data_IF_460837138307
#
_entry.id   IF_460837138307
#
_cell.length_a   1.000
_cell.length_b   1.000
_cell.length_c   1.000
_cell.angle_alpha   90.00
_cell.angle_beta   90.00
_cell.angle_gamma   90.00
#
_symmetry.space_group_name_H-M   'P 1'
#
loop_
_entity.id
_entity.type
_entity.pdbx_description
1 polymer ?
#
# COMPACT_ATOMS: atom_id res chain seq x y z
N UNK A 1 26.01 -16.87 -2.40
CA UNK A 1 26.27 -17.77 -2.61
C UNK A 1 25.46 -18.54 -3.84
N UNK A 2 26.85 -18.94 -4.46
CA UNK A 2 26.07 -19.59 -6.16
C UNK A 2 26.06 -21.10 -6.43
N UNK A 3 24.70 -21.26 -6.28
CA UNK A 3 24.02 -22.55 -6.94
C UNK A 3 25.12 -23.15 -7.05
N UNK A 4 25.24 -24.53 -7.58
CA UNK A 4 25.81 -26.02 -8.23
C UNK A 4 25.12 -26.09 -9.99
N UNK A 5 25.48 -25.89 -11.15
CA UNK A 5 25.08 -26.35 -12.14
C UNK A 5 24.08 -27.37 -12.00
N UNK A 6 22.75 -27.75 -12.25
CA UNK A 6 22.18 -29.44 -12.25
C UNK A 6 21.37 -29.22 -10.81
N UNK A 7 20.90 -28.49 -10.27
CA UNK A 7 19.60 -28.20 -9.43
C UNK A 7 18.04 -27.60 -10.48
N UNK A 8 17.48 -28.52 -10.68
CA UNK A 8 16.18 -28.06 -11.38
C UNK A 8 16.03 -27.04 -10.59
N UNK A 9 15.86 -25.60 -10.83
CA UNK A 9 15.94 -24.53 -10.05
C UNK A 9 14.12 -24.07 -10.15
N UNK A 10 13.26 -24.46 -9.33
CA UNK A 10 12.05 -23.78 -8.96
C UNK A 10 12.40 -22.31 -8.77
N UNK A 11 13.38 -21.66 -9.01
CA UNK A 11 13.93 -20.46 -8.97
C UNK A 11 14.82 -19.59 -10.28
N UNK A 12 14.42 -20.15 -11.31
CA UNK A 12 14.60 -19.86 -12.58
C UNK A 12 14.54 -18.29 -12.95
N UNK A 13 13.24 -17.87 -12.06
CA UNK A 13 12.52 -16.80 -12.53
C UNK A 13 14.13 -15.37 -12.17
N UNK A 14 14.16 -14.02 -12.86
CA UNK A 14 15.25 -12.86 -12.15
C UNK A 14 14.16 -12.44 -11.28
N UNK A 15 15.41 -12.37 -10.16
CA UNK A 15 15.32 -11.14 -8.94
C UNK A 15 14.84 -9.99 -9.39
N UNK A 16 14.31 -9.03 -8.66
CA UNK A 16 14.49 -7.81 -8.81
C UNK A 16 15.77 -7.53 -8.49
N UNK A 17 16.35 -6.89 -9.41
CA UNK A 17 17.93 -6.00 -8.94
C UNK A 17 17.50 -4.60 -8.73
N UNK A 18 16.67 -4.31 -8.39
CA UNK A 18 16.25 -2.55 -7.63
C UNK A 18 15.16 -2.86 -7.37
N UNK A 19 14.86 -2.08 -6.03
CA UNK A 19 13.82 -1.76 -4.91
C UNK A 19 13.50 -0.37 -4.25
N UNK A 20 12.01 0.24 -3.60
CA UNK A 20 12.12 1.21 -3.15
C UNK A 20 12.38 0.61 -2.11
N UNK A 21 13.39 1.21 -1.45
CA UNK A 21 13.80 1.17 0.27
C UNK A 21 13.65 2.46 0.75
N UNK A 22 13.26 2.11 2.35
CA UNK A 22 13.09 2.83 2.74
C UNK A 22 14.23 3.01 3.96
N UNK A 23 15.23 2.65 3.90
CA UNK A 23 16.48 2.66 4.40
C UNK A 23 16.57 2.08 6.29
N UNK A 24 17.00 2.68 6.86
CA UNK A 24 17.13 2.34 8.70
C UNK A 24 16.06 2.58 9.33
N UNK A 25 14.88 1.93 9.20
CA UNK A 25 13.20 2.26 9.86
C UNK A 25 13.46 2.40 11.30
N UNK A 26 14.61 2.26 11.91
CA UNK A 26 14.69 2.49 13.47
C UNK A 26 15.19 4.28 13.34
N UNK A 27 15.70 4.39 12.42
CA UNK A 27 15.85 6.42 12.10
C UNK A 27 14.37 6.63 12.62
N UNK A 28 13.78 6.53 12.47
CA UNK A 28 11.97 6.89 12.22
C UNK A 28 11.71 6.98 13.36
N UNK A 29 11.81 5.81 14.40
CA UNK A 29 11.18 5.70 15.87
C UNK A 29 11.34 7.05 16.64
N UNK A 30 10.23 7.63 16.82
CA UNK A 30 10.42 8.84 17.98
C UNK A 30 10.56 8.77 18.93
N UNK A 31 11.60 9.61 19.67
CA UNK A 31 12.36 9.15 20.73
C UNK A 31 12.02 8.96 22.39
N UNK A 32 10.41 9.53 22.29
CA UNK A 32 9.79 9.71 23.18
C UNK A 32 8.61 8.58 23.16
N UNK A 33 8.56 7.62 22.84
CA UNK A 33 7.67 6.91 22.14
C UNK A 33 8.22 5.08 23.36
N UNK A 34 7.67 5.03 24.33
CA UNK A 34 8.21 3.49 24.67
C UNK A 34 7.26 2.77 24.21
N UNK A 35 8.01 1.84 22.98
CA UNK A 35 7.28 0.77 22.98
C UNK A 35 7.18 -0.58 24.19
N UNK A 36 5.97 -0.84 24.53
CA UNK A 36 6.33 -2.59 25.10
C UNK A 36 7.42 -3.65 25.31
N UNK A 37 7.99 -3.59 25.87
CA UNK A 37 9.11 -4.96 25.73
C UNK A 37 8.93 -5.84 24.79
N UNK A 38 7.65 -6.35 24.36
CA UNK A 38 7.24 -6.83 23.52
C UNK A 38 7.77 -6.91 22.27
N UNK A 39 7.90 -5.31 21.87
CA UNK A 39 8.01 -4.87 20.51
C UNK A 39 9.24 -4.70 20.45
N UNK A 40 10.01 -4.52 21.45
CA UNK A 40 11.48 -3.92 21.63
C UNK A 40 12.79 -4.87 21.33
N UNK A 41 12.08 -5.70 20.63
CA UNK A 41 13.24 -6.82 20.37
C UNK A 41 14.23 -6.98 19.02
N UNK A 42 13.47 -5.60 18.50
CA UNK A 42 14.53 -5.05 17.67
C UNK A 42 13.97 -6.28 15.82
N UNK A 43 13.47 -6.84 15.97
CA UNK A 43 12.87 -7.68 14.90
C UNK A 43 12.06 -7.57 14.11
N UNK A 44 10.73 -7.13 14.62
CA UNK A 44 9.54 -5.93 14.05
C UNK A 44 9.53 -4.98 13.63
N UNK A 45 10.52 -4.64 12.44
CA UNK A 45 10.83 -3.24 12.14
C UNK A 45 9.74 -2.33 11.48
N UNK A 46 8.99 -3.49 10.29
CA UNK A 46 7.12 -3.15 10.05
C UNK A 46 6.17 -2.64 11.38
N UNK A 47 6.25 -3.40 12.43
CA UNK A 47 5.74 -3.04 13.23
C UNK A 47 5.84 -1.36 14.06
N UNK A 48 7.01 -1.37 13.95
CA UNK A 48 7.44 0.63 14.40
C UNK A 48 7.08 1.39 13.63
N UNK A 49 7.67 0.55 11.97
CA UNK A 49 7.24 1.73 11.07
C UNK A 49 5.29 1.71 10.78
N UNK A 50 4.61 0.79 11.07
CA UNK A 50 3.33 1.60 11.46
C UNK A 50 2.81 2.29 12.61
N UNK A 51 3.45 1.80 13.70
CA UNK A 51 3.51 3.07 14.95
C UNK A 51 3.48 4.23 14.53
N UNK A 52 4.67 4.69 13.80
CA UNK A 52 5.47 5.61 13.81
C UNK A 52 4.08 6.30 12.95
N UNK A 53 3.51 5.51 11.58
CA UNK A 53 3.12 6.31 10.79
C UNK A 53 1.64 6.80 11.28
N UNK A 54 1.25 5.79 12.11
CA UNK A 54 -0.20 5.94 12.96
C UNK A 54 -0.18 7.13 13.38
N UNK A 55 0.82 7.23 14.59
CA UNK A 55 1.06 8.54 15.47
C UNK A 55 1.21 9.38 14.82
N UNK A 56 2.12 9.79 13.49
CA UNK A 56 2.35 10.65 12.74
C UNK A 56 1.02 11.50 11.98
N UNK A 57 0.18 10.54 11.57
CA UNK A 57 -0.80 10.91 11.35
C UNK A 57 -1.78 11.40 12.11
N UNK A 58 -1.91 10.77 13.45
CA UNK A 58 -2.81 11.44 14.63
C UNK A 58 -2.24 12.86 14.81
N UNK A 59 -0.90 13.18 15.11
CA UNK A 59 -0.49 14.37 15.33
C UNK A 59 -1.16 15.25 14.34
N UNK A 60 -0.70 14.96 12.65
CA UNK A 60 -0.97 15.79 11.53
C UNK A 60 -2.65 16.16 12.03
N UNK A 61 -3.52 15.04 12.47
CA UNK A 61 -4.92 15.71 12.49
C UNK A 61 -5.32 16.22 13.69
N UNK A 62 -4.04 17.09 14.84
CA UNK A 62 -4.19 17.24 15.46
C UNK A 62 -4.74 17.00 16.87
N UNK A 63 -4.36 15.34 17.30
CA UNK A 63 -4.80 14.43 18.19
C UNK A 63 -3.24 13.89 18.84
N UNK A 64 -3.57 13.86 20.03
CA UNK A 64 -2.40 13.72 20.61
C UNK A 64 -2.42 12.10 21.06
N UNK A 65 -1.62 11.30 20.74
CA UNK A 65 -1.22 9.77 21.23
C UNK A 65 -0.99 9.99 22.71
N UNK A 66 -1.35 8.88 23.26
CA UNK A 66 -1.32 8.68 24.37
C UNK A 66 -1.98 9.61 25.39
N UNK A 67 -3.59 10.43 24.64
CA UNK A 67 -4.23 10.67 26.24
C UNK A 67 -5.19 9.81 26.05
N UNK A 68 -5.36 9.70 27.43
CA UNK A 68 -6.14 9.20 28.88
C UNK A 68 -8.05 9.28 28.68
N UNK A 69 -8.10 10.16 27.56
CA UNK A 69 -9.55 10.56 27.39
C UNK A 69 -9.71 9.14 26.29
N UNK A 70 -11.26 8.83 26.38
CA UNK A 70 -12.25 7.50 25.57
C UNK A 70 -11.99 8.50 24.68
N UNK A 71 -11.61 7.94 23.75
CA UNK A 71 -12.61 8.38 21.72
C UNK A 71 -13.48 7.52 21.64
N UNK A 72 -14.14 8.08 20.82
CA UNK A 72 -15.03 6.78 20.15
C UNK A 72 -14.57 6.47 18.68
N UNK A 73 -13.05 6.12 18.72
CA UNK A 73 -12.59 5.97 17.50
C UNK A 73 -11.88 4.58 17.38
N UNK A 74 -12.25 3.42 15.89
CA UNK A 74 -11.54 2.48 15.49
C UNK A 74 -10.30 2.70 14.62
N UNK A 75 -9.54 1.18 14.73
CA UNK A 75 -7.90 1.32 14.00
C UNK A 75 -8.18 -0.18 12.76
N UNK A 76 -8.54 0.84 11.39
CA UNK A 76 -8.31 -0.60 10.34
C UNK A 76 -6.66 -0.32 9.93
N UNK A 77 -6.52 -1.74 9.86
CA UNK A 77 -4.92 -1.51 10.03
C UNK A 77 -5.06 -2.87 8.29
N UNK A 78 -4.74 -2.42 7.25
CA UNK A 78 -4.31 -3.11 6.42
C UNK A 78 -3.01 -4.09 6.18
N UNK A 79 -2.44 -4.74 6.78
CA UNK A 79 -1.73 -5.60 6.90
C UNK A 79 -1.83 -7.52 6.62
N UNK A 80 -0.76 -8.04 6.31
CA UNK A 80 -0.51 -9.26 6.15
C UNK A 80 0.59 -9.42 6.99
N UNK A 81 0.87 -10.70 7.38
CA UNK A 81 2.10 -11.51 8.10
C UNK A 81 3.40 -11.82 6.92
N UNK A 82 3.95 -10.52 6.22
CA UNK A 82 4.38 -11.50 5.52
C UNK A 82 5.80 -12.31 6.49
N UNK A 83 6.31 -13.28 5.82
CA UNK A 83 7.32 -13.84 6.91
C UNK A 83 8.44 -12.65 7.58
N UNK A 84 7.68 -12.04 8.64
CA UNK A 84 8.55 -11.28 9.26
C UNK A 84 10.26 -12.13 9.57
N UNK A 85 11.38 -10.94 10.04
CA UNK A 85 12.76 -12.03 10.33
C UNK A 85 12.28 -12.79 11.64
N UNK A 86 11.65 -12.36 12.48
CA UNK A 86 11.57 -13.02 13.72
C UNK A 86 10.32 -14.36 13.36
N UNK A 87 9.51 -14.58 12.68
CA UNK A 87 8.39 -15.15 12.18
C UNK A 87 9.66 -16.55 11.23
N UNK A 88 10.27 -15.39 10.14
CA UNK A 88 11.27 -16.78 9.74
C UNK A 88 12.67 -17.20 10.43
N UNK A 89 13.19 -16.84 11.64
CA UNK A 89 13.38 -17.27 12.56
C UNK A 89 13.45 -17.85 13.24
N UNK A 90 12.12 -17.87 14.13
CA UNK A 90 11.23 -19.08 14.53
C UNK A 90 11.38 -20.13 13.90
N UNK A 91 10.94 -20.28 12.34
CA UNK A 91 10.75 -21.12 11.75
C UNK A 91 11.61 -21.62 11.30
N UNK A 92 13.03 -21.08 11.09
CA UNK A 92 13.87 -22.07 10.86
C UNK A 92 14.33 -22.51 12.29
N UNK A 93 14.61 -22.72 13.83
CA UNK A 93 15.16 -23.21 14.95
C UNK A 93 14.01 -24.26 15.15
N UNK A 94 12.37 -23.99 14.57
CA UNK A 94 11.39 -25.18 15.23
C UNK A 94 11.29 -26.02 13.95
N UNK A 95 11.22 -25.83 13.07
CA UNK A 95 10.98 -26.69 11.72
C UNK A 95 12.21 -26.81 10.56
N UNK A 96 12.95 -26.32 10.18
CA UNK A 96 13.72 -26.02 9.05
C UNK A 96 15.53 -26.47 9.63
N UNK A 97 15.50 -26.44 10.98
CA UNK A 97 16.79 -27.40 11.46
C UNK A 97 16.38 -28.59 11.52
N UNK A 98 15.30 -29.31 11.83
CA UNK A 98 14.50 -30.63 12.21
C UNK A 98 14.97 -31.04 10.68
N UNK A 99 13.99 -30.37 9.75
CA UNK A 99 14.18 -31.02 8.74
C UNK A 99 15.31 -31.36 7.67
N UNK A 100 16.82 -30.11 8.05
CA UNK A 100 17.76 -30.50 7.00
C UNK A 100 18.31 -31.76 8.35
N UNK A 101 18.51 -31.86 9.78
CA UNK A 101 18.96 -33.11 10.24
C UNK A 101 18.32 -34.26 9.53
N UNK A 102 17.34 -34.23 9.68
CA UNK A 102 16.62 -35.41 8.82
C UNK A 102 16.82 -35.60 7.54
N UNK A 103 17.29 -34.66 7.03
CA UNK A 103 17.62 -35.30 5.21
C UNK A 103 19.53 -35.39 5.64
N UNK A 104 20.47 -34.73 6.41
CA UNK A 104 21.54 -35.41 6.90
C UNK A 104 21.71 -36.68 7.22
N UNK A 105 21.15 -36.93 8.19
CA UNK A 105 20.46 -38.57 8.58
C UNK A 105 20.55 -39.41 7.70
N UNK A 106 19.50 -39.11 6.64
CA UNK A 106 19.21 -39.86 5.29
C UNK A 106 20.56 -40.00 4.24
N UNK A 107 21.36 -39.16 3.92
CA UNK A 107 22.18 -38.96 3.29
C UNK A 107 23.73 -39.81 3.97
N UNK A 108 23.77 -39.54 5.36
CA UNK A 108 25.17 -40.09 6.04
C UNK A 108 24.50 -40.94 7.09
N UNK A 109 24.10 -42.31 6.88
CA UNK A 109 23.92 -43.32 7.39
C UNK A 109 24.35 -43.95 8.75
N UNK A 110 25.63 -43.47 8.61
CA UNK A 110 26.79 -43.70 9.52
C UNK A 110 27.42 -42.99 10.38
N UNK A 111 27.25 -41.31 10.43
CA UNK A 111 27.70 -40.52 10.44
C UNK A 111 27.13 -40.57 12.34
N UNK A 112 28.34 -40.14 13.09
CA UNK A 112 28.09 -40.85 14.31
C UNK A 112 27.14 -40.00 15.34
N UNK A 113 26.39 -40.33 16.49
CA UNK A 113 25.72 -38.93 17.45
C UNK A 113 25.78 -37.55 17.66
N UNK A 114 27.41 -37.80 17.92
CA UNK A 114 28.08 -36.40 18.51
C UNK A 114 28.48 -35.83 17.96
N UNK A 115 28.45 -36.37 16.34
CA UNK A 115 28.69 -35.54 15.39
C UNK A 115 27.69 -34.83 14.65
N UNK A 116 27.02 -35.78 14.35
CA UNK A 116 25.06 -35.06 14.10
C UNK A 116 25.08 -33.89 15.17
N UNK A 117 25.40 -34.36 16.98
CA UNK A 117 24.62 -33.47 17.29
C UNK A 117 25.72 -31.72 17.35
N UNK A 118 26.90 -31.48 16.77
CA UNK A 118 27.89 -30.41 16.74
C UNK A 118 27.26 -29.90 15.57
N UNK A 119 26.68 -30.23 14.54
CA UNK A 119 26.37 -29.81 13.18
C UNK A 119 24.91 -29.28 13.71
N UNK A 120 24.06 -30.06 14.79
CA UNK A 120 22.61 -29.12 14.99
C UNK A 120 22.72 -27.98 15.87
N UNK A 121 24.08 -27.92 16.81
CA UNK A 121 24.25 -27.11 17.47
C UNK A 121 25.05 -25.87 17.14
N UNK A 122 25.68 -26.28 15.83
CA UNK A 122 26.30 -25.36 14.97
C UNK A 122 25.12 -24.44 13.94
N UNK A 123 24.30 -25.05 13.52
CA UNK A 123 23.21 -24.72 12.77
C UNK A 123 22.37 -23.55 13.96
N UNK A 124 21.83 -23.89 14.81
CA UNK A 124 21.22 -23.02 15.87
C UNK A 124 22.10 -21.70 16.41
N UNK A 125 23.50 -21.94 16.65
CA UNK A 125 24.58 -20.84 16.92
C UNK A 125 24.49 -19.87 16.08
N UNK A 126 24.37 -20.05 14.85
CA UNK A 126 24.16 -19.20 13.62
C UNK A 126 22.98 -18.73 13.35
N UNK A 127 22.16 -19.04 13.94
CA UNK A 127 20.62 -17.83 14.14
C UNK A 127 20.78 -17.02 15.25
N UNK A 128 20.09 -16.12 14.93
CA UNK A 128 19.70 -15.22 16.03
C UNK A 128 18.87 -16.11 17.52
N UNK A 129 19.11 -16.14 18.78
CA UNK A 129 18.05 -16.61 19.70
C UNK A 129 16.52 -16.89 19.38
N UNK A 130 16.05 -18.06 19.54
CA UNK A 130 14.31 -17.35 19.41
C UNK A 130 13.70 -16.89 20.32
N UNK A 131 12.72 -16.13 20.04
CA UNK A 131 12.09 -15.41 20.92
C UNK A 131 10.25 -15.31 20.40
N UNK A 132 10.07 -16.12 21.15
CA UNK A 132 8.43 -16.25 20.92
C UNK A 132 7.39 -14.90 21.30
N UNK A 133 8.25 -14.24 22.16
CA UNK A 133 7.53 -13.03 21.99
C UNK A 133 7.51 -12.31 20.77
N UNK A 134 8.51 -12.49 19.97
CA UNK A 134 8.88 -11.52 18.56
C UNK A 134 7.60 -12.14 17.50
N UNK A 135 8.12 -13.45 17.90
CA UNK A 135 6.65 -14.04 17.10
C UNK A 135 5.27 -14.07 17.25
N UNK A 136 5.03 -13.49 18.55
CA UNK A 136 3.50 -13.29 18.82
C UNK A 136 3.24 -11.46 18.54
N UNK A 137 4.30 -10.85 18.92
CA UNK A 137 3.84 -9.45 18.64
C UNK A 137 3.93 -9.37 16.80
N UNK A 138 4.47 -10.17 16.18
CA UNK A 138 4.40 -9.95 14.93
C UNK A 138 3.39 -10.14 14.06
N UNK A 139 2.16 -10.56 15.08
CA UNK A 139 0.94 -10.31 14.20
C UNK A 139 0.00 -9.40 14.65
N UNK A 140 -0.42 -8.85 13.28
CA UNK A 140 -1.03 -7.74 12.96
C UNK A 140 -2.06 -6.63 13.72
N UNK A 141 -2.54 -7.49 14.45
CA UNK A 141 -3.89 -7.56 14.79
C UNK A 141 -3.08 -6.97 16.39
N UNK A 142 -1.90 -7.24 16.84
CA UNK A 142 -1.75 -7.03 18.20
C UNK A 142 -1.37 -5.19 18.25
N UNK A 143 -0.43 -4.95 16.84
CA UNK A 143 -0.25 -3.75 16.28
C UNK A 143 -1.37 -2.60 16.77
N UNK A 144 -2.16 -3.01 15.65
CA UNK A 144 -3.50 -2.49 15.80
C UNK A 144 -4.42 -1.82 17.03
N UNK A 145 -4.10 -2.74 18.07
CA UNK A 145 -4.96 -3.03 19.31
C UNK A 145 -4.11 -2.01 20.11
N UNK A 146 -2.92 -2.08 19.89
CA UNK A 146 -1.83 -1.32 20.69
C UNK A 146 -1.87 0.54 20.62
N UNK A 147 -2.23 0.46 18.89
CA UNK A 147 -2.08 1.45 18.75
C UNK A 147 -3.48 2.02 19.11
N UNK A 148 -4.58 1.31 19.10
CA UNK A 148 -5.68 2.02 19.73
C UNK A 148 -5.97 2.09 21.39
N UNK A 149 -5.07 1.50 21.79
CA UNK A 149 -5.13 1.22 23.28
C UNK A 149 -4.11 2.57 23.73
N UNK A 150 -3.00 3.07 23.05
CA UNK A 150 -2.10 4.55 23.09
C UNK A 150 -2.97 5.52 22.39
N UNK A 151 -4.36 5.35 21.66
CA UNK A 151 -5.02 6.39 21.54
C UNK A 151 -6.54 6.71 22.38
N UNK A 152 -6.14 5.47 23.12
CA UNK A 152 -7.90 5.67 24.27
C UNK A 152 -8.79 5.77 22.94
N UNK A 153 -8.57 4.73 21.90
CA UNK A 153 -10.27 4.54 21.28
C UNK A 153 -10.82 2.79 21.65
N UNK A 154 -11.87 3.54 21.81
CA UNK A 154 -13.23 2.20 22.32
C UNK A 154 -13.30 1.56 21.30
N UNK A 155 -13.86 1.61 19.97
CA UNK A 155 -14.39 1.02 18.96
C UNK A 155 -13.68 -0.20 18.18
N UNK A 156 -12.36 -0.87 18.92
CA UNK A 156 -11.95 -1.83 18.98
C UNK A 156 -10.66 -1.77 17.48
N UNK A 157 -9.65 -2.57 17.04
CA UNK A 157 -9.15 -2.59 16.16
C UNK A 157 -9.40 -3.67 15.03
N UNK A 158 -8.95 -3.94 14.05
CA UNK A 158 -9.03 -4.78 13.21
C UNK A 158 -7.29 -5.07 12.33
N UNK A 159 -7.34 -5.92 12.00
CA UNK A 159 -6.24 -6.00 10.23
C UNK A 159 -6.92 -6.95 9.44
N UNK A 160 -6.73 -6.48 8.82
CA UNK A 160 -7.38 -7.03 7.25
C UNK A 160 -6.23 -6.72 6.16
N UNK A 161 -6.41 -8.08 5.56
CA UNK A 161 -5.33 -9.06 4.15
C UNK A 161 -6.08 -8.73 2.59
N UNK A 162 -6.19 -8.00 2.01
CA UNK A 162 -6.71 -8.22 0.68
C UNK A 162 -5.62 -7.76 -0.53
N UNK A 163 -4.60 -8.41 -0.17
CA UNK A 163 -3.10 -8.01 -1.15
C UNK A 163 -3.13 -6.62 -1.19
N UNK A 164 -2.75 -6.05 -2.51
CA UNK A 164 -2.45 -5.34 -2.87
C UNK A 164 -3.79 -3.78 -2.42
N UNK A 165 -5.12 -4.65 -2.37
CA UNK A 165 -6.33 -3.54 -2.30
C UNK A 165 -6.38 -3.46 -0.44
N UNK A 166 -5.25 -3.76 0.59
CA UNK A 166 -5.79 -3.99 1.58
C UNK A 166 -5.80 -2.56 2.45
N UNK A 167 -5.06 -1.68 1.64
CA UNK A 167 -5.19 -0.04 2.56
C UNK A 167 -7.09 0.71 2.27
N UNK A 168 -7.29 -0.29 0.68
CA UNK A 168 -8.70 0.15 0.44
C UNK A 168 -9.57 -0.39 1.36
N UNK A 169 -9.45 -1.86 1.71
CA UNK A 169 -9.70 -2.52 2.46
C UNK A 169 -10.30 -2.00 3.69
N UNK A 170 -9.20 -1.61 4.32
CA UNK A 170 -9.02 -0.79 5.67
C UNK A 170 -10.02 0.77 5.56
N UNK A 171 -9.67 1.46 4.24
CA UNK A 171 -10.56 2.47 4.45
C UNK A 171 -11.72 2.03 4.49
N UNK A 172 -12.33 1.79 3.65
CA UNK A 172 -13.82 1.00 3.47
C UNK A 172 -14.02 0.72 4.85
N UNK A 173 -13.28 -0.10 5.45
CA UNK A 173 -14.07 -1.09 6.74
C UNK A 173 -14.26 0.76 7.93
N UNK A 174 -13.35 1.66 7.44
CA UNK A 174 -13.00 2.94 8.59
C UNK A 174 -14.53 3.59 8.30
N UNK A 175 -14.84 3.84 7.41
CA UNK A 175 -15.95 4.08 6.29
C UNK A 175 -17.32 3.67 7.06
N UNK A 176 -17.26 2.49 6.68
CA UNK A 176 -18.25 1.76 7.50
C UNK A 176 -18.80 2.02 9.35
N UNK A 177 -17.50 2.08 9.57
CA UNK A 177 -17.91 2.24 11.31
C UNK A 177 -18.20 3.84 11.55
N UNK A 178 -17.77 4.98 10.39
CA UNK A 178 -18.42 6.13 10.70
C UNK A 178 -19.53 6.40 10.39
N UNK A 179 -19.96 5.83 8.96
CA UNK A 179 -21.39 5.79 8.55
C UNK A 179 -22.25 5.03 9.60
N UNK A 180 -21.99 3.96 10.42
CA UNK A 180 -22.64 3.60 10.92
C UNK A 180 -22.74 3.94 12.63
N UNK A 181 -21.75 4.92 12.74
CA UNK A 181 -22.31 5.48 14.27
C UNK A 181 -21.00 4.61 15.50
N UNK A 182 -20.78 3.54 14.87
CA UNK A 182 -19.53 2.69 15.76
C UNK A 182 -18.42 3.62 15.94
N UNK A 183 -17.98 4.27 15.59
CA UNK A 183 -16.96 5.70 15.48
C UNK A 183 -17.00 6.76 14.79
N UNK A 184 -16.84 7.92 16.08
CA UNK A 184 -16.38 9.50 15.39
C UNK A 184 -15.33 9.57 14.88
N UNK A 185 -14.21 8.91 15.18
CA UNK A 185 -13.12 9.06 14.70
C UNK A 185 -12.53 7.36 14.23
N UNK A 186 -12.16 7.06 12.78
CA UNK A 186 -11.12 6.12 12.46
C UNK A 186 -9.91 6.38 11.96
N UNK A 187 -8.96 5.57 12.44
CA UNK A 187 -7.81 5.54 11.75
C UNK A 187 -7.81 4.43 11.01
N UNK A 188 -7.24 4.85 9.58
CA UNK A 188 -7.18 3.44 8.48
C UNK A 188 -5.76 3.87 7.82
N UNK A 189 -5.30 2.54 7.39
CA UNK A 189 -4.07 2.53 6.75
C UNK A 189 -3.40 1.16 6.74
N UNK A 190 -2.26 1.25 5.69
CA UNK A 190 -1.73 -0.38 5.18
C UNK A 190 -0.42 0.32 5.53
N UNK A 191 0.65 -0.95 5.78
CA UNK A 191 1.90 -0.82 5.33
C UNK A 191 2.27 -2.47 4.83
N UNK A 192 3.70 -1.91 3.99
CA UNK A 192 4.20 -3.15 3.11
C UNK A 192 5.95 -2.69 4.00
N UNK A 193 6.51 -3.63 4.52
CA UNK A 193 8.13 -3.50 4.73
C UNK A 193 8.56 -4.95 5.57
N UNK A 194 9.55 -5.08 5.80
CA UNK A 194 10.31 -4.92 5.22
C UNK A 194 10.74 -6.06 3.91
N UNK A 195 11.27 -5.71 2.70
CA UNK A 195 11.52 -6.62 1.62
C UNK A 195 12.42 -7.69 2.00
N UNK A 196 11.77 -8.80 1.89
CA UNK A 196 13.15 -9.92 2.13
C UNK A 196 13.25 -11.08 1.23
N UNK A 197 13.46 -11.82 1.18
CA UNK A 197 14.04 -12.95 -0.10
C UNK A 197 12.99 -13.70 -0.51
N UNK A 198 12.50 -14.09 1.09
CA UNK A 198 11.14 -15.19 1.02
C UNK A 198 10.24 -14.42 -0.15
N UNK A 199 9.73 -13.19 0.33
CA UNK A 199 8.40 -12.03 -0.30
C UNK A 199 8.63 -11.99 -1.59
N UNK A 200 9.98 -12.25 -2.44
CA UNK A 200 10.64 -11.91 -3.16
C UNK A 200 10.40 -13.02 -4.34
N UNK A 201 10.87 -14.02 -3.81
CA UNK A 201 10.63 -15.20 -4.29
C UNK A 201 9.22 -15.80 -4.72
N UNK A 202 8.55 -15.72 -3.52
CA UNK A 202 6.92 -16.06 -3.48
C UNK A 202 6.33 -14.85 -4.48
N UNK A 203 6.82 -13.95 -4.87
CA UNK A 203 6.01 -12.78 -5.73
C UNK A 203 6.58 -13.13 -7.23
N UNK A 204 7.72 -13.87 -7.12
CA UNK A 204 8.76 -13.56 -8.39
C UNK A 204 7.77 -14.83 -9.70
N UNK A 205 6.94 -15.72 -8.58
CA UNK A 205 5.73 -16.78 -9.49
C UNK A 205 5.09 -16.23 -10.06
N UNK A 206 4.33 -15.23 -9.11
CA UNK A 206 3.38 -14.42 -10.00
C UNK A 206 3.39 -12.60 -10.49
N UNK A 207 4.39 -11.89 -10.41
CA UNK A 207 4.62 -10.83 -11.15
C UNK A 207 6.08 -10.94 -11.81
N UNK A 208 6.13 -10.14 -12.87
CA UNK A 208 7.00 -10.15 -13.39
C UNK A 208 7.97 -8.54 -13.31
N UNK A 209 9.39 -9.01 -12.47
CA UNK A 209 10.25 -8.23 -12.08
C UNK A 209 10.47 -7.20 -13.41
N UNK A 210 10.78 -5.79 -13.25
CA UNK A 210 11.55 -5.38 -13.95
C UNK A 210 13.23 -5.46 -14.08
N UNK A 211 13.73 -6.25 -14.95
CA UNK A 211 14.81 -6.08 -15.83
C UNK A 211 15.83 -4.10 -15.87
N UNK A 212 15.07 -3.02 -15.48
CA UNK A 212 16.04 -2.11 -15.33
C UNK A 212 15.75 -1.46 -14.02
N UNK A 213 16.44 -0.37 -14.40
CA UNK A 213 16.59 0.55 -12.74
C UNK A 213 15.27 1.34 -12.60
N UNK A 214 14.11 1.90 -13.30
CA UNK A 214 13.42 2.30 -13.19
C UNK A 214 11.93 1.93 -13.31
N UNK A 215 11.01 2.03 -13.05
CA UNK A 215 9.57 1.08 -12.88
C UNK A 215 9.14 2.85 -13.41
N UNK A 216 8.49 2.26 -14.90
CA UNK A 216 8.05 3.72 -15.62
C UNK A 216 6.54 3.30 -16.37
N UNK A 217 5.47 3.66 -15.40
CA UNK A 217 4.17 3.41 -15.75
C UNK A 217 3.93 3.56 -17.03
N UNK A 218 2.84 3.23 -17.56
CA UNK A 218 2.07 3.86 -18.67
C UNK A 218 3.44 3.98 -19.80
N UNK A 219 4.16 3.18 -19.96
CA UNK A 219 5.44 2.93 -21.06
C UNK A 219 5.51 2.02 -21.91
N UNK A 220 5.63 2.38 -22.80
CA UNK A 220 5.82 0.40 -24.08
C UNK A 220 7.38 0.31 -23.16
N UNK A 221 8.38 1.05 -23.01
CA UNK A 221 9.77 0.78 -22.80
C UNK A 221 9.74 -0.26 -21.41
N UNK A 222 8.41 -0.50 -20.47
CA UNK A 222 8.16 -1.11 -19.43
C UNK A 222 8.18 -2.54 -19.68
N UNK A 223 9.17 -2.91 -18.61
CA UNK A 223 9.91 -4.50 -18.53
C UNK A 223 9.18 -5.30 -16.92
N UNK A 224 8.69 -4.54 -16.37
CA UNK A 224 7.66 -5.41 -15.11
C UNK A 224 7.65 -3.87 -14.09
N UNK A 225 7.56 -4.73 -13.02
CA UNK A 225 7.00 -3.67 -12.02
C UNK A 225 8.28 -3.67 -10.99
N UNK A 226 9.23 -2.93 -10.05
CA UNK A 226 9.85 -2.72 -8.99
C UNK A 226 9.00 -2.83 -7.52
N UNK A 227 9.43 -3.59 -6.48
CA UNK A 227 9.08 -3.79 -5.07
C UNK A 227 9.16 -2.13 -4.63
N UNK A 228 8.48 -2.15 -3.76
CA UNK A 228 9.23 -0.98 -2.38
C UNK A 228 8.29 -1.26 -1.47
N UNK A 229 9.04 -0.37 -0.25
CA UNK A 229 8.42 -0.32 0.76
C UNK A 229 7.60 0.66 1.17
N UNK A 230 7.02 0.59 1.90
CA UNK A 230 6.11 2.39 2.30
C UNK A 230 4.97 1.86 3.56
N UNK A 231 4.11 2.90 3.68
CA UNK A 231 2.75 2.73 4.31
C UNK A 231 2.24 4.32 4.10
N UNK A 232 0.51 3.99 4.59
CA UNK A 232 0.16 5.41 4.98
C UNK A 232 -0.81 5.41 6.08
N UNK A 233 -1.06 6.50 6.86
CA UNK A 233 -2.53 6.17 7.13
C UNK A 233 -3.47 7.63 7.31
N UNK A 234 -4.64 7.43 7.67
CA UNK A 234 -5.30 8.29 7.24
C UNK A 234 -6.31 8.77 8.69
N UNK A 235 -6.55 9.83 8.98
CA UNK A 235 -7.60 9.88 10.05
C UNK A 235 -8.73 10.63 9.44
N UNK A 236 -9.83 9.49 9.42
CA UNK A 236 -10.97 9.43 9.41
C UNK A 236 -12.11 10.01 10.22
N UNK A 237 -12.82 10.80 9.75
CA UNK A 237 -14.31 11.33 10.41
C UNK A 237 -15.22 12.06 9.57
N UNK A 238 -16.65 12.33 9.99
CA UNK A 238 -17.61 12.34 8.89
C UNK A 238 -17.44 13.81 8.66
N UNK A 239 -17.68 14.24 7.07
CA UNK A 239 -17.40 15.81 6.91
C UNK A 239 -18.40 16.53 7.40
N UNK A 240 -19.32 16.51 8.07
CA UNK A 240 -20.09 17.07 8.92
C UNK A 240 -19.46 17.52 10.43
N UNK A 241 -18.81 16.78 11.00
CA UNK A 241 -18.34 16.69 12.68
C UNK A 241 -16.83 17.41 12.21
N UNK A 242 -15.95 16.80 10.72
CA UNK A 242 -14.64 17.08 11.04
C UNK A 242 -14.76 19.10 10.48
N UNK A 243 -16.18 19.62 9.38
CA UNK A 243 -16.32 20.68 9.41
C UNK A 243 -16.47 21.59 10.70
N UNK A 244 -17.57 21.10 11.08
CA UNK A 244 -17.76 21.88 12.65
C UNK A 244 -17.00 22.14 14.02
N UNK A 245 -15.86 20.82 13.45
CA UNK A 245 -14.24 20.96 14.46
C UNK A 245 -13.55 21.43 13.79
N UNK A 246 -13.55 22.44 12.41
CA UNK A 246 -12.54 23.19 12.03
C UNK A 246 -11.33 22.41 11.24
N UNK A 247 -11.41 20.55 11.48
CA UNK A 247 -10.37 20.16 11.08
C UNK A 247 -9.50 20.50 9.29
N UNK A 248 -8.59 20.31 9.64
CA UNK A 248 -7.85 20.71 8.12
C UNK A 248 -8.49 18.92 7.46
N UNK A 249 -8.70 19.36 6.45
CA UNK A 249 -9.47 18.31 5.45
C UNK A 249 -8.33 18.41 4.38
N UNK A 250 -7.65 16.78 3.83
CA UNK A 250 -7.00 16.57 2.65
C UNK A 250 -8.17 16.88 1.26
N UNK A 251 -8.93 15.40 1.64
CA UNK A 251 -9.99 15.10 0.61
C UNK A 251 -11.06 14.78 1.27
N UNK A 252 -12.07 14.45 0.48
CA UNK A 252 -13.35 14.39 0.70
C UNK A 252 -13.22 12.74 0.26
N UNK A 253 -13.35 11.78 0.82
CA UNK A 253 -13.70 10.06 0.17
C UNK A 253 -15.14 9.98 -0.18
N UNK A 254 -15.89 10.14 -1.63
CA UNK A 254 -17.23 10.08 -2.13
C UNK A 254 -17.53 8.94 -1.80
N UNK A 255 -16.53 8.12 -2.40
CA UNK A 255 -17.19 6.25 -3.19
C UNK A 255 -15.79 5.94 -3.09
N UNK A 256 -16.44 4.58 -2.52
CA UNK A 256 -15.19 3.48 -3.40
C UNK A 256 -16.29 1.99 -3.58
N UNK A 257 -15.72 1.53 -4.62
CA UNK A 257 -15.91 0.73 -5.19
C UNK A 257 -15.19 -0.78 -5.13
N UNK A 258 -15.60 -1.98 -4.49
CA UNK A 258 -14.33 -3.08 -4.93
C UNK A 258 -15.13 -4.41 -5.39
N UNK A 259 -14.80 -5.00 -6.50
CA UNK A 259 -14.56 -6.09 -7.11
C UNK A 259 -14.03 -6.65 -8.05
N UNK A 260 -14.78 -8.25 -8.28
CA UNK A 260 -13.20 -8.87 -9.48
C UNK A 260 -14.11 -8.31 -10.94
N UNK A 261 -15.24 -7.31 -11.14
CA UNK A 261 -15.04 -6.71 -11.96
C UNK A 261 -14.19 -5.91 -13.08
N UNK A 262 -14.31 -5.98 -14.18
CA UNK A 262 -13.54 -4.82 -15.02
C UNK A 262 -13.50 -3.43 -14.28
N UNK A 263 -11.89 -3.28 -14.73
CA UNK A 263 -11.77 -1.85 -14.25
C UNK A 263 -12.39 -0.37 -14.63
N UNK A 264 -13.64 -0.56 -16.01
CA UNK A 264 -14.24 0.22 -16.19
C UNK A 264 -15.63 0.46 -15.74
N UNK A 265 -15.92 -0.64 -15.44
CA UNK A 265 -17.11 -1.01 -14.46
C UNK A 265 -16.99 -1.21 -13.09
N UNK A 266 -16.08 -0.61 -12.55
CA UNK A 266 -15.30 -0.59 -11.13
C UNK A 266 -15.50 0.74 -10.81
N UNK A 267 -14.70 1.87 -12.11
CA UNK A 267 -14.40 3.17 -12.21
C UNK A 267 -16.19 3.86 -12.42
N UNK A 268 -16.76 3.77 -13.00
CA UNK A 268 -18.18 4.02 -13.10
C UNK A 268 -19.08 3.85 -12.51
N UNK A 269 -18.80 2.54 -11.66
CA UNK A 269 -19.79 2.24 -10.19
C UNK A 269 -19.13 3.34 -9.05
N UNK A 270 -17.90 3.84 -9.10
CA UNK A 270 -17.86 4.31 -8.36
C UNK A 270 -18.43 5.97 -8.59
N UNK A 271 -17.91 6.49 -9.74
CA UNK A 271 -18.59 7.48 -9.67
C UNK A 271 -20.12 7.49 -9.89
N UNK A 272 -20.80 6.41 -10.08
CA UNK A 272 -21.98 7.07 -9.96
C UNK A 272 -22.57 6.79 -8.65
N UNK A 273 -21.41 6.40 -7.85
CA UNK A 273 -21.82 6.11 -5.91
C UNK A 273 -21.51 7.38 -5.96
N UNK A 274 -20.74 8.08 -5.86
CA UNK A 274 -19.88 9.37 -5.68
C UNK A 274 -21.39 11.02 -6.11
N UNK A 275 -22.00 10.17 -7.16
CA UNK A 275 -23.06 11.58 -7.81
C UNK A 275 -21.98 12.63 -8.44
N UNK A 276 -20.79 11.77 -9.11
CA UNK A 276 -20.02 12.53 -9.57
C UNK A 276 -19.73 12.06 -11.28
N UNK A 277 -20.07 13.10 -11.95
CA UNK A 277 -19.87 13.04 -13.51
C UNK A 277 -18.43 12.59 -13.91
N UNK A 278 -18.20 11.70 -14.82
CA UNK A 278 -16.77 11.30 -15.14
C UNK A 278 -16.02 11.81 -15.92
N UNK A 279 -16.85 12.98 -16.68
CA UNK A 279 -16.14 14.46 -16.89
C UNK A 279 -15.48 15.14 -16.23
N UNK A 280 -16.05 15.24 -15.13
CA UNK A 280 -15.54 15.59 -13.27
C UNK A 280 -14.92 15.51 -12.74
N UNK A 281 -14.39 14.25 -13.17
CA UNK A 281 -12.86 13.65 -12.56
C UNK A 281 -11.99 14.31 -13.55
N UNK A 282 -10.88 14.93 -13.12
CA UNK A 282 -9.84 15.19 -13.83
C UNK A 282 -8.28 14.76 -13.77
N UNK A 283 -8.18 13.65 -12.65
CA UNK A 283 -6.73 13.19 -12.39
C UNK A 283 -7.57 11.51 -11.97
N UNK A 284 -6.82 10.41 -12.78
CA UNK A 284 -6.31 9.44 -12.36
C UNK A 284 -5.31 9.10 -12.27
N UNK A 285 -5.16 8.48 -10.56
CA UNK A 285 -3.85 8.09 -9.90
C UNK A 285 -4.28 6.21 -10.32
N UNK A 286 -3.69 5.67 -11.43
CA UNK A 286 -3.79 4.58 -11.86
C UNK A 286 -2.97 3.67 -11.13
N UNK A 287 -3.41 2.64 -11.60
CA UNK A 287 -2.12 1.25 -10.62
C UNK A 287 -0.53 1.14 -11.42
N UNK A 288 -0.83 1.14 -12.66
CA UNK A 288 0.72 1.67 -13.37
C UNK A 288 1.65 0.27 -13.01
N UNK A 289 1.19 -0.85 -12.97
CA UNK A 289 2.36 -1.43 -12.94
C UNK A 289 3.60 -1.56 -13.77
N UNK A 290 3.89 -0.90 -14.81
CA UNK A 290 5.12 -0.76 -15.79
C UNK A 290 5.02 -2.41 -16.33
N UNK A 291 4.08 -3.09 -16.69
CA UNK A 291 4.10 -4.29 -18.00
C UNK A 291 3.12 -3.39 -18.44
N UNK A 292 3.48 -3.14 -19.56
CA UNK A 292 2.89 -2.84 -21.06
C UNK A 292 1.21 -3.00 -21.19
N UNK A 293 0.96 -4.22 -21.54
CA UNK A 293 -0.03 -4.81 -21.83
C UNK A 293 -1.49 -4.33 -20.52
N UNK A 294 -1.38 -4.77 -19.10
CA UNK A 294 -1.86 -4.11 -18.49
C UNK A 294 -2.07 -2.87 -17.93
N UNK A 295 -0.97 -2.23 -18.50
CA UNK A 295 -1.14 -0.81 -17.78
C UNK A 295 -1.93 0.12 -19.38
N UNK A 296 -1.99 -1.06 -20.54
CA UNK A 296 -2.65 -0.73 -21.72
C UNK A 296 -4.47 -0.82 -21.43
N UNK A 297 -4.50 -1.93 -20.40
CA UNK A 297 -5.82 -2.33 -20.22
C UNK A 297 -6.78 -1.01 -19.40
N UNK A 298 -5.74 -0.81 -18.34
CA UNK A 298 -6.26 0.62 -17.77
C UNK A 298 -6.87 1.49 -18.52
N UNK A 299 -5.51 1.96 -19.78
CA UNK A 299 -6.19 3.24 -20.65
C UNK A 299 -7.22 3.31 -21.22
N UNK A 300 -7.28 1.45 -21.82
CA UNK A 300 -8.35 1.50 -22.39
C UNK A 300 -9.86 1.76 -21.90
N UNK A 301 -10.18 0.96 -20.46
CA UNK A 301 -11.00 0.96 -19.30
C UNK A 301 -11.43 2.47 -19.18
N UNK A 302 -10.29 3.44 -19.20
CA UNK A 302 -10.78 5.32 -18.99
C UNK A 302 -11.23 5.49 -20.37
N UNK A 303 -10.18 5.57 -21.46
CA UNK A 303 -11.28 6.07 -22.89
C UNK A 303 -12.02 5.17 -23.42
N UNK A 304 -12.86 3.86 -23.20
CA UNK A 304 -13.88 3.84 -23.07
C UNK A 304 -14.80 4.43 -22.49
N UNK A 305 -14.67 4.63 -21.40
CA UNK A 305 -15.62 5.53 -20.15
C UNK A 305 -16.00 7.42 -20.57
N UNK A 306 -14.56 7.64 -21.18
CA UNK A 306 -14.52 9.19 -21.77
C UNK A 306 -15.18 9.33 -23.32
N UNK A 307 -14.77 8.14 -23.68
CA UNK A 307 -15.02 8.21 -25.28
C UNK A 307 -14.08 9.00 -26.22
N UNK A 308 -14.19 9.58 -27.42
CA UNK A 308 -13.61 10.06 -27.96
C UNK A 308 -13.18 12.00 -27.97
N UNK A 309 -12.23 12.46 -27.46
CA UNK A 309 -12.00 13.70 -27.13
C UNK A 309 -12.45 14.46 -28.24
N UNK A 310 -13.57 15.82 -27.70
CA UNK A 310 -14.27 16.54 -28.37
C UNK A 310 -13.47 18.02 -28.03
N UNK A 311 -13.14 18.75 -29.04
CA UNK A 311 -12.46 20.27 -29.11
C UNK A 311 -13.68 20.69 -27.82
N UNK A 312 -12.69 21.45 -26.93
CA UNK A 312 -13.02 22.14 -26.02
C UNK A 312 -13.80 21.40 -24.58
N UNK A 313 -13.36 19.85 -24.66
CA UNK A 313 -14.18 18.79 -23.59
C UNK A 313 -12.59 19.17 -22.78
N UNK A 314 -12.86 18.54 -20.87
CA UNK A 314 -12.06 18.44 -20.40
C UNK A 314 -11.11 16.93 -20.81
N UNK A 315 -9.41 17.55 -21.01
CA UNK A 315 -8.73 16.06 -20.88
C UNK A 315 -8.58 15.49 -19.18
N UNK A 316 -8.69 14.24 -18.70
CA UNK A 316 -8.07 13.62 -17.81
C UNK A 316 -6.66 13.26 -18.02
N UNK A 317 -5.73 13.68 -16.72
CA UNK A 317 -4.42 12.93 -16.60
C UNK A 317 -4.25 12.03 -15.31
N UNK A 318 -3.56 11.24 -16.20
CA UNK A 318 -3.24 9.98 -15.54
C UNK A 318 -1.94 9.75 -14.97
N UNK A 319 -1.36 9.39 -13.93
CA UNK A 319 -0.29 8.94 -14.06
C UNK A 319 0.09 7.86 -12.50
N UNK A 320 0.76 7.35 -12.32
CA UNK A 320 0.91 6.24 -11.06
C UNK A 320 1.92 6.62 -9.70
N UNK A 321 1.77 6.44 -8.79
CA UNK A 321 2.86 6.47 -7.46
C UNK A 321 3.93 5.12 -7.45
N UNK A 322 3.54 4.73 -8.39
CA UNK A 322 4.86 3.68 -8.17
C UNK A 322 5.38 3.50 -9.17
N UNK A 323 5.53 4.71 -10.03
CA UNK A 323 7.06 5.07 -10.67
C UNK A 323 7.81 5.76 -10.07
N UNK A 324 7.66 6.29 -8.69
CA UNK A 324 8.31 7.17 -7.82
C UNK A 324 8.69 6.41 -6.30
N UNK A 325 7.62 5.29 -5.95
CA UNK A 325 8.13 4.61 -4.58
C UNK A 325 8.27 3.23 -5.15
N UNK A 326 8.16 2.59 -6.44
CA UNK A 326 8.11 1.18 -6.36
C UNK A 326 6.59 0.59 -5.91
N UNK A 327 6.39 -0.37 -6.16
CA UNK A 327 5.29 -1.19 -6.16
C UNK A 327 5.33 -1.67 -4.03
N UNK A 328 4.29 -0.87 -3.36
CA UNK A 328 4.32 -1.39 -2.08
C UNK A 328 3.50 -1.88 -1.74
N UNK A 329 3.23 -3.49 -2.10
CA UNK A 329 2.52 -4.74 -2.10
C UNK A 329 1.01 -4.24 -1.49
N UNK A 330 1.20 -4.35 -0.13
CA UNK A 330 -0.23 -4.28 0.66
C UNK A 330 -0.78 -2.76 0.63
N UNK A 331 0.88 -2.06 1.06
CA UNK A 331 0.15 -0.11 1.18
C UNK A 331 -0.04 0.26 -0.38
N UNK A 332 0.32 -0.01 -1.73
CA UNK A 332 0.82 0.31 -2.74
C UNK A 332 -0.85 1.34 -2.84
N UNK A 333 -1.92 0.49 -2.50
CA UNK A 333 -3.49 1.80 -2.61
C UNK A 333 -3.51 2.95 -1.62
N UNK A 334 -2.31 2.40 -0.38
CA UNK A 334 -2.52 3.52 0.78
C UNK A 334 -1.89 5.21 -0.16
N UNK A 335 -0.78 4.29 -0.87
CA UNK A 335 0.11 4.93 -1.72
C UNK A 335 -0.56 5.88 -2.43
N UNK A 336 -1.24 5.27 -3.25
CA UNK A 336 -2.02 6.04 -4.77
C UNK A 336 -3.30 7.34 -3.62
N UNK A 337 -4.09 6.39 -2.66
CA UNK A 337 -4.86 7.31 -1.92
C UNK A 337 -4.16 8.82 -1.80
N UNK A 338 -3.30 8.64 -0.70
CA UNK A 338 -2.18 9.62 -0.37
C UNK A 338 -1.69 10.75 -1.22
N UNK A 339 -0.99 10.52 -2.86
CA UNK A 339 -0.90 11.19 -3.81
C UNK A 339 -1.75 11.86 -3.94
N UNK A 340 -3.09 11.53 -4.36
CA UNK A 340 -4.23 11.97 -4.71
C UNK A 340 -5.07 13.20 -3.74
N UNK A 341 -5.26 12.43 -2.43
CA UNK A 341 -5.33 13.44 -1.42
C UNK A 341 -4.38 14.93 -1.20
N UNK A 342 -3.17 14.44 -1.53
CA UNK A 342 -1.84 16.06 -1.82
C UNK A 342 -2.29 16.41 -2.81
N UNK A 343 -2.76 15.92 -3.60
CA UNK A 343 -2.78 16.62 -4.99
C UNK A 343 -3.96 17.57 -4.93
N UNK A 344 -5.33 17.01 -4.49
CA UNK A 344 -6.30 17.69 -4.53
C UNK A 344 -6.19 18.78 -3.45
N UNK A 345 -5.22 18.71 -2.53
CA UNK A 345 -5.14 19.77 -0.86
C UNK A 345 -3.94 20.89 -1.77
N UNK A 346 -3.41 20.39 -2.74
CA UNK A 346 -1.83 21.15 -3.25
C UNK A 346 -2.74 22.20 -4.37
N UNK A 347 -3.85 21.28 -5.27
CA UNK A 347 -4.19 21.94 -5.83
C UNK A 347 -3.22 21.99 -7.60
N UNK A 348 -2.78 20.94 -7.16
CA UNK A 348 -1.10 20.62 -8.61
C UNK A 348 -1.96 19.25 -9.02
N UNK A 349 -1.60 18.86 -10.22
CA UNK A 349 -1.83 17.58 -11.08
C UNK A 349 0.31 17.00 -10.65
N UNK A 350 0.27 16.48 -10.15
CA UNK A 350 1.39 15.72 -9.95
C UNK A 350 2.19 15.05 -11.03
N UNK A 351 3.26 14.91 -11.45
CA UNK A 351 4.03 14.28 -12.21
C UNK A 351 4.32 12.78 -12.19
N UNK A 352 4.02 12.00 -12.75
CA UNK A 352 4.84 10.89 -12.55
C UNK A 352 6.19 10.35 -13.09
N UNK A 353 6.92 9.29 -13.04
CA UNK A 353 8.17 8.92 -13.74
C UNK A 353 7.73 9.14 -14.91
N UNK A 354 8.69 9.94 -15.58
CA UNK A 354 8.43 10.17 -17.39
C UNK A 354 8.48 8.56 -18.15
N UNK A 355 7.55 9.13 -18.90
CA UNK A 355 8.19 7.85 -19.90
C UNK A 355 8.41 8.21 -21.44
N UNK A 356 9.43 7.86 -21.35
CA UNK A 356 10.47 8.37 -23.35
C UNK A 356 9.72 7.61 -24.15
N UNK A 357 8.79 6.27 -24.06
CA UNK A 357 7.90 6.26 -25.00
C UNK A 357 6.59 5.85 -24.68
N UNK A 358 5.65 6.95 -24.27
CA UNK A 358 4.21 6.55 -24.06
C UNK A 358 3.86 4.98 -24.39
N UNK A 359 2.60 5.02 -24.15
CA UNK A 359 1.29 4.02 -24.76
C UNK A 359 1.16 4.19 -25.66
N UNK A 360 1.17 3.79 -26.91
CA UNK A 360 0.20 4.00 -28.25
C UNK A 360 -1.01 4.89 -27.76
N UNK A 361 -2.06 4.22 -27.29
CA UNK A 361 -3.41 4.67 -26.68
C UNK A 361 -3.33 6.40 -25.77
N UNK A 362 -2.09 6.25 -25.46
CA UNK A 362 -1.72 7.87 -24.76
C UNK A 362 -1.34 8.47 -25.82
N UNK A 363 -0.76 7.83 -26.71
CA UNK A 363 -0.19 9.19 -28.26
C UNK A 363 -0.94 9.52 -28.61
N UNK A 364 -2.34 9.03 -28.89
CA UNK A 364 -3.25 9.07 -29.94
C UNK A 364 -3.76 10.46 -29.42
N UNK A 365 -3.71 11.62 -30.17
CA UNK A 365 -4.38 13.07 -30.44
C UNK A 365 -5.39 13.00 -29.85
N UNK A 366 -6.57 12.09 -30.32
CA UNK A 366 -7.63 11.41 -30.19
C UNK A 366 -8.33 11.07 -28.48
N UNK A 367 -7.25 10.64 -27.60
CA UNK A 367 -6.95 10.03 -26.74
C UNK A 367 -8.00 11.29 -25.78
N UNK A 368 -9.14 11.02 -24.89
CA UNK A 368 -9.59 11.85 -24.15
C UNK A 368 -8.70 11.64 -22.17
N UNK A 369 -7.40 11.07 -22.44
CA UNK A 369 -6.64 10.82 -21.56
C UNK A 369 -4.80 10.82 -22.17
N UNK A 370 -4.32 12.12 -21.31
CA UNK A 370 -3.17 12.36 -21.20
C UNK A 370 -1.93 11.85 -20.10
N UNK A 371 -0.97 11.32 -20.75
CA UNK A 371 0.34 11.12 -19.34
C UNK A 371 0.73 12.30 -18.82
N UNK A 372 0.48 12.53 -17.41
CA UNK A 372 1.57 13.44 -16.07
C UNK A 372 2.57 13.33 -16.47
N UNK A 373 3.68 13.81 -17.52
CA UNK A 373 5.29 13.81 -17.51
C UNK A 373 5.34 14.74 -16.41
N UNK A 374 4.45 16.16 -16.05
CA UNK A 374 4.82 17.54 -15.62
C UNK A 374 4.58 17.85 -14.65
N UNK A 375 4.61 18.27 -13.45
CA UNK A 375 3.86 19.26 -12.70
C UNK A 375 3.34 20.35 -13.12
N UNK A 376 1.96 20.20 -12.66
CA UNK A 376 0.71 21.30 -13.59
C UNK A 376 -0.24 22.10 -12.41
N UNK A 377 -0.30 23.25 -12.40
CA UNK A 377 -1.38 23.77 -11.49
C UNK A 377 -2.38 23.32 -11.90
N UNK A 378 -3.48 22.40 -10.69
CA UNK A 378 -4.85 22.24 -11.20
C UNK A 378 -5.73 23.04 -11.59
N UNK A 379 -6.10 23.72 -12.77
CA UNK A 379 -7.29 24.26 -13.03
C UNK A 379 -8.79 23.91 -13.32
N UNK A 380 -9.58 24.10 -12.73
CA UNK A 380 -11.06 23.81 -12.72
C UNK A 380 -11.49 24.76 -13.84
N UNK A 381 -12.07 24.26 -15.06
CA UNK A 381 -12.64 25.10 -16.01
C UNK A 381 -13.99 25.82 -15.76
N UNK A 382 -14.66 25.30 -14.36
CA UNK A 382 -15.24 25.91 -13.89
C UNK A 382 -15.60 26.47 -12.50
N UNK A 383 -15.10 27.60 -11.42
CA UNK A 383 -14.78 27.86 -10.57
C UNK A 383 -15.76 27.00 -9.28
N UNK A 384 -17.20 26.85 -9.64
CA UNK A 384 -17.56 26.60 -8.92
C UNK A 384 -18.00 24.30 -8.93
N UNK A 385 -17.21 24.14 -9.80
CA UNK A 385 -17.08 23.06 -9.94
C UNK A 385 -16.05 22.28 -9.24
N UNK A 386 -15.76 21.07 -7.85
CA UNK A 386 -15.09 20.78 -7.55
C UNK A 386 -13.93 19.73 -7.84
N UNK A 387 -12.43 19.89 -7.54
CA UNK A 387 -11.87 19.28 -8.14
C UNK A 387 -11.88 17.37 -7.68
N UNK A 388 -12.09 16.84 -8.77
CA UNK A 388 -12.57 15.22 -8.51
C UNK A 388 -11.07 14.39 -8.86
N UNK A 389 -10.20 13.45 -8.33
CA UNK A 389 -9.63 12.34 -8.27
C UNK A 389 -10.40 11.19 -8.02
N UNK A 390 -10.02 10.20 -9.21
CA UNK A 390 -10.19 8.79 -9.43
C UNK A 390 -8.83 7.76 -8.69
N UNK A 391 -8.92 6.73 -8.06
CA UNK A 391 -7.90 5.96 -7.47
C UNK A 391 -8.72 4.45 -8.45
N UNK A 392 -7.62 4.03 -8.87
CA UNK A 392 -7.58 2.81 -9.31
C UNK A 392 -6.50 1.65 -9.14
N UNK A 393 -6.81 0.50 -8.36
CA UNK A 393 -5.62 -0.94 -7.99
C UNK A 393 -6.17 -1.40 -8.37
N UNK A 394 -5.11 -2.57 -8.68
CA UNK A 394 -5.37 -4.29 -9.18
C UNK A 394 -4.85 -4.75 -8.39
N UNK A 395 -5.12 -6.30 -7.86
CA UNK A 395 -4.63 -7.29 -7.01
C UNK A 395 -4.14 -8.25 -8.29
N UNK A 396 -2.85 -8.97 -7.54
CA UNK A 396 -2.49 -10.60 -8.35
C UNK A 396 -3.72 -11.18 -8.58
N UNK A 397 -4.67 -11.02 -7.73
CA UNK A 397 -5.78 -12.23 -7.77
C UNK A 397 -6.91 -11.52 -8.77
N UNK A 398 -6.73 -10.21 -9.60
CA UNK A 398 -7.65 -10.16 -10.44
C UNK A 398 -8.75 -9.21 -9.93
N UNK A 399 -8.58 -9.31 -8.75
CA UNK A 399 -9.68 -8.49 -7.57
C UNK A 399 -9.17 -6.64 -7.74
N UNK A 400 -10.30 -5.74 -8.26
CA UNK A 400 -10.17 -4.23 -8.57
C UNK A 400 -10.76 -3.76 -7.84
N UNK A 401 -9.82 -1.94 -7.29
CA UNK A 401 -10.96 -1.08 -6.56
C UNK A 401 -10.31 0.19 -7.43
N UNK A 402 -11.75 1.06 -7.32
CA UNK A 402 -12.01 2.37 -7.76
C UNK A 402 -12.38 3.16 -7.00
N UNK A 403 -12.17 4.26 -6.38
CA UNK A 403 -12.61 5.22 -5.57
C UNK A 403 -12.32 6.64 -6.37
N UNK A 404 -13.34 7.73 -5.53
CA UNK A 404 -13.38 9.09 -5.89
C UNK A 404 -12.82 9.80 -4.57
N UNK A 405 -12.20 10.77 -5.15
CA UNK A 405 -11.66 11.73 -4.06
C UNK A 405 -12.49 13.03 -4.54
N UNK A 406 -12.61 13.79 -3.41
CA UNK A 406 -13.09 15.45 -3.96
C UNK A 406 -12.61 16.40 -3.33
N UNK A 407 -11.92 17.86 -3.84
CA UNK A 407 -11.59 18.34 -2.31
C UNK A 407 -12.47 18.84 -1.84
N UNK A 408 -11.83 19.70 -0.13
CA UNK A 408 -12.31 20.40 0.73
C UNK A 408 -13.56 21.37 0.26
N UNK A 409 -14.80 21.55 0.63
CA UNK A 409 -15.49 22.35 0.40
C UNK A 409 -14.86 23.56 0.45
N UNK A 410 -15.36 24.75 -0.36
CA UNK A 410 -15.06 26.15 -0.28
C UNK A 410 -15.45 27.22 0.99
N UNK A 411 -14.61 27.77 1.06
CA UNK A 411 -15.54 28.30 2.71
C UNK A 411 -17.01 29.40 1.79
N UNK A 412 -17.26 29.60 0.76
CA UNK A 412 -18.85 29.44 0.44
C UNK A 412 -19.61 28.61 0.58
N UNK A 413 -19.45 27.39 0.42
CA UNK A 413 -20.17 26.44 0.80
C UNK A 413 -20.34 25.96 2.01
N UNK A 414 -19.82 26.45 2.87
CA UNK A 414 -19.77 26.14 4.76
C UNK A 414 -20.70 27.13 5.18
N UNK A 415 -21.31 28.01 4.47
CA UNK A 415 -22.40 29.16 5.05
C UNK A 415 -24.16 27.77 4.67
#
# INVERSE_FOLDING_TARGET
>A
MTLAPGAHNLFERPYPTHAGLLGDLYACVPRDITFPRQINSGENQDLYFAVQLAFDALVDAGMRPHSVDPVRGTVRFGYAPPFSASTVNWLEHTFFIDQTMDIIRRFFRSAPEDALAMVRSSLVDSLPAPDARSFLAGLGHRVADWIARECSFTGGATTLDAGALSGIAALRAAIDDLRSGRADVSLAGAVASPLNRAILEGLSGEVTFSTGADLVPFSRDGTGTIPGEGGAFFVLKREADALKAHDRIYALVRSVACGAQPMDVMLQTAADRADAPLASIQLIEGDGSGIPDADEEQVAAVQKLWGEHKPGEPLVGIGSVKGNVGHCLLASAAASILKAALALRRKVLPPQMPAAHPLESLANLGSPVYLLNDARPWITGDPSSPRRAAVMVEDLGGRRAALVLEEEPTTEDRQ
#
